data_IF_522215904253
#
_entry.id   IF_522215904253
#
_cell.length_a   1.000
_cell.length_b   1.000
_cell.length_c   1.000
_cell.angle_alpha   90.00
_cell.angle_beta   90.00
_cell.angle_gamma   90.00
#
_symmetry.space_group_name_H-M   'P 1'
#
loop_
_entity.id
_entity.type
_entity.pdbx_description
1 polymer ?
#
# COMPACT_ATOMS: atom_id res chain seq x y z
N UNK A 1 7.05 20.84 18.22
CA UNK A 1 8.16 20.81 16.95
C UNK A 1 9.11 19.63 16.91
N UNK A 2 7.92 18.52 15.64
CA UNK A 2 7.31 19.03 14.72
C UNK A 2 6.62 18.16 13.98
N UNK A 3 5.44 19.00 13.92
CA UNK A 3 4.61 18.77 13.01
C UNK A 3 4.87 18.60 11.22
N UNK A 4 5.90 17.58 11.18
CA UNK A 4 5.67 17.39 9.50
C UNK A 4 4.14 16.48 9.74
N UNK A 5 3.15 17.08 8.62
CA UNK A 5 2.31 16.90 8.36
C UNK A 5 3.18 16.30 6.85
N UNK A 6 3.49 14.92 7.13
CA UNK A 6 4.26 14.36 6.07
C UNK A 6 3.42 13.98 5.09
N UNK A 7 2.95 15.31 4.26
CA UNK A 7 1.94 15.58 3.07
C UNK A 7 1.75 14.13 1.81
N UNK A 8 1.06 13.31 1.98
CA UNK A 8 0.32 12.44 1.29
C UNK A 8 1.27 12.91 -0.35
N UNK A 9 1.69 13.42 -0.37
CA UNK A 9 2.61 13.68 -1.90
C UNK A 9 3.43 13.67 -1.93
N UNK A 10 4.11 12.33 -0.80
CA UNK A 10 5.56 11.32 -0.59
C UNK A 10 5.21 9.83 -1.40
N UNK A 11 3.70 9.70 -0.99
CA UNK A 11 3.57 8.59 -1.52
C UNK A 11 3.22 8.41 -2.97
N UNK A 12 3.79 9.07 -3.85
CA UNK A 12 3.95 8.63 -5.04
C UNK A 12 4.37 7.31 -5.89
N UNK A 13 4.14 7.30 -7.37
CA UNK A 13 4.27 5.86 -8.14
C UNK A 13 4.22 6.47 -9.06
N UNK A 14 5.79 6.69 -9.47
CA UNK A 14 5.36 6.61 -11.05
C UNK A 14 5.67 5.76 -12.37
N UNK A 15 4.45 6.57 -12.86
CA UNK A 15 4.19 6.20 -14.23
C UNK A 15 3.98 6.79 -15.66
N UNK A 16 4.10 6.21 -16.87
CA UNK A 16 4.56 6.34 -17.91
C UNK A 16 3.38 7.27 -18.49
N UNK A 17 3.61 8.31 -19.03
CA UNK A 17 2.42 9.24 -19.56
C UNK A 17 2.21 8.60 -21.17
N UNK A 18 0.35 8.12 -21.52
CA UNK A 18 0.30 7.43 -22.46
C UNK A 18 0.47 8.34 -23.97
N UNK A 19 0.91 9.58 -23.62
CA UNK A 19 0.91 10.50 -25.17
C UNK A 19 2.45 10.40 -25.15
N UNK A 20 2.76 11.37 -24.15
CA UNK A 20 4.19 11.95 -24.21
C UNK A 20 5.07 10.53 -24.00
N UNK A 21 4.82 9.46 -23.27
CA UNK A 21 5.77 8.73 -23.00
C UNK A 21 6.87 9.10 -22.01
N UNK A 22 6.69 9.83 -20.96
CA UNK A 22 7.08 10.79 -20.29
C UNK A 22 7.26 10.15 -18.53
N UNK A 23 8.01 10.11 -17.55
CA UNK A 23 7.84 9.49 -16.56
C UNK A 23 6.67 10.73 -16.15
N UNK A 24 5.77 10.40 -15.06
CA UNK A 24 4.82 11.24 -14.50
C UNK A 24 4.79 10.57 -13.03
N UNK A 25 4.46 11.55 -12.16
CA UNK A 25 4.50 11.04 -10.66
C UNK A 25 3.22 11.02 -10.75
N UNK A 26 2.45 10.03 -9.45
CA UNK A 26 1.02 10.33 -9.24
C UNK A 26 0.78 10.09 -8.03
N UNK A 27 -0.10 10.24 -6.78
CA UNK A 27 0.00 10.11 -5.75
C UNK A 27 -0.85 8.37 -5.84
N UNK A 28 -0.12 7.47 -5.03
CA UNK A 28 -0.96 5.85 -4.84
C UNK A 28 -2.09 6.11 -4.71
N UNK A 29 -2.78 6.74 -4.42
CA UNK A 29 -4.45 6.65 -4.63
C UNK A 29 -4.98 6.91 -5.86
N UNK A 30 -4.83 7.72 -6.66
CA UNK A 30 -5.08 7.73 -8.00
C UNK A 30 -4.44 5.98 -8.41
N UNK A 31 -3.26 5.42 -8.46
CA UNK A 31 -3.40 4.02 -8.79
C UNK A 31 -4.17 3.23 -8.49
N UNK A 32 -4.48 3.27 -7.10
CA UNK A 32 -5.52 2.07 -6.46
C UNK A 32 -6.80 2.64 -6.94
N UNK A 33 -7.63 4.02 -7.45
CA UNK A 33 -8.63 4.11 -8.31
C UNK A 33 -8.79 3.56 -9.30
N UNK A 34 -7.21 3.66 -10.05
CA UNK A 34 -7.32 2.88 -11.41
C UNK A 34 -7.74 1.50 -11.62
N UNK A 35 -6.55 1.02 -10.71
CA UNK A 35 -6.71 -0.52 -10.55
C UNK A 35 -8.36 -1.02 -10.31
N UNK A 36 -9.30 -0.40 -9.20
CA UNK A 36 -10.24 -0.31 -9.03
C UNK A 36 -11.21 -0.63 -10.30
N UNK A 37 -11.36 0.88 -10.69
CA UNK A 37 -11.79 0.99 -11.97
C UNK A 37 -11.84 -0.04 -12.92
N UNK A 38 -10.58 -0.31 -13.24
CA UNK A 38 -10.14 -1.21 -14.49
C UNK A 38 -10.50 -3.04 -14.04
N UNK A 39 -10.74 -3.12 -12.55
CA UNK A 39 -11.21 -4.40 -11.96
C UNK A 39 -12.61 -4.57 -12.24
N UNK A 40 -13.44 -3.65 -12.00
CA UNK A 40 -14.83 -3.35 -11.58
C UNK A 40 -15.51 -3.11 -13.70
N UNK A 41 -14.79 -2.79 -14.11
CA UNK A 41 -15.42 -2.75 -15.72
C UNK A 41 -14.88 -4.59 -16.12
N UNK A 42 -14.20 -5.00 -15.59
CA UNK A 42 -14.20 -6.74 -16.13
C UNK A 42 -15.22 -7.64 -15.65
N UNK A 43 -15.91 -6.73 -14.49
CA UNK A 43 -16.35 -7.87 -13.94
C UNK A 43 -18.19 -8.28 -14.64
N UNK A 44 -17.94 -7.55 -15.60
CA UNK A 44 -19.06 -7.48 -16.52
C UNK A 44 -20.43 -7.90 -15.80
N UNK A 45 -20.33 -6.88 -14.61
CA UNK A 45 -22.09 -6.96 -13.68
C UNK A 45 -21.68 -8.08 -12.53
N UNK A 46 -20.91 -8.96 -12.56
CA UNK A 46 -20.43 -9.80 -11.53
C UNK A 46 -20.53 -9.53 -10.32
N UNK A 47 -20.98 -9.86 -8.98
CA UNK A 47 -20.84 -9.20 -7.94
C UNK A 47 -19.43 -9.99 -7.14
N UNK A 48 -18.83 -9.08 -6.37
CA UNK A 48 -17.28 -9.36 -6.12
C UNK A 48 -17.87 -9.66 -4.63
N UNK A 49 -17.27 -10.78 -3.55
CA UNK A 49 -17.12 -10.87 -2.36
C UNK A 49 -15.63 -10.34 -2.12
N UNK A 50 -15.38 -9.79 -0.74
CA UNK A 50 -14.17 -9.72 0.03
C UNK A 50 -13.59 -8.59 -0.83
N UNK A 51 -14.19 -7.72 -1.71
CA UNK A 51 -13.21 -6.76 -2.46
C UNK A 51 -12.26 -6.17 -1.44
N UNK A 52 -12.89 -5.53 -0.06
CA UNK A 52 -12.03 -4.90 0.66
C UNK A 52 -10.45 -5.17 1.56
N UNK A 53 -10.68 -6.78 1.35
CA UNK A 53 -9.71 -7.48 1.98
C UNK A 53 -8.33 -7.63 0.92
N UNK A 54 -8.82 -7.98 -0.42
CA UNK A 54 -8.13 -7.97 -1.40
C UNK A 54 -7.44 -7.13 -1.54
N UNK A 55 -8.27 -6.15 -2.16
CA UNK A 55 -7.65 -4.61 -2.22
C UNK A 55 -7.23 -4.42 -1.22
N UNK A 56 -7.00 -4.37 0.22
CA UNK A 56 -5.82 -4.24 1.24
C UNK A 56 -4.70 -5.41 1.15
N UNK A 57 -4.82 -6.23 1.00
CA UNK A 57 -3.37 -7.46 0.96
C UNK A 57 -2.62 -6.57 -0.16
N UNK A 58 -3.08 -5.85 -1.33
CA UNK A 58 -2.01 -5.21 -2.28
C UNK A 58 -1.72 -4.61 -2.19
N UNK A 59 -2.05 -3.68 -0.82
CA UNK A 59 -1.29 -2.77 -0.26
C UNK A 59 -0.30 -3.21 1.11
N UNK A 60 -1.18 -3.40 2.15
CA UNK A 60 -0.41 -4.06 3.53
C UNK A 60 0.33 -5.07 3.23
N UNK A 61 0.48 -5.92 2.04
CA UNK A 61 1.71 -6.71 2.41
C UNK A 61 2.86 -5.82 1.99
N UNK A 62 3.07 -5.39 0.43
CA UNK A 62 3.91 -4.37 0.12
C UNK A 62 4.25 -3.45 1.18
N UNK A 63 4.01 -3.06 1.86
CA UNK A 63 3.96 -2.10 2.64
C UNK A 63 5.20 -3.09 3.92
N UNK A 64 3.95 -4.12 5.00
CA UNK A 64 4.89 -4.80 5.64
C UNK A 64 6.34 -5.38 5.18
N UNK A 65 6.33 -5.93 4.56
CA UNK A 65 7.69 -6.05 3.23
C UNK A 65 8.68 -4.91 3.46
N UNK A 66 8.44 -3.76 3.08
CA UNK A 66 9.15 -2.40 2.66
C UNK A 66 9.61 -2.20 4.13
N UNK A 67 8.73 -1.86 5.19
CA UNK A 67 8.87 -1.32 6.62
C UNK A 67 10.00 -2.78 6.62
N UNK A 68 9.50 -4.05 6.73
CA UNK A 68 10.71 -4.87 7.53
C UNK A 68 12.37 -4.43 7.39
N UNK A 69 12.32 -4.81 5.72
CA UNK A 69 13.29 -5.08 5.20
C UNK A 69 14.02 -3.73 5.50
N UNK A 70 13.72 -2.29 5.75
CA UNK A 70 13.77 -0.71 6.29
C UNK A 70 14.51 -0.88 7.13
N UNK A 71 13.82 -1.71 8.19
CA UNK A 71 14.15 -2.02 9.85
C UNK A 71 14.89 -2.85 9.89
N UNK A 72 15.70 -3.41 8.68
CA UNK A 72 16.25 -4.45 9.02
C UNK A 72 15.70 -5.82 9.95
N UNK A 73 14.41 -6.20 9.85
CA UNK A 73 13.60 -6.87 10.43
C UNK A 73 13.23 -6.72 11.78
N UNK A 74 13.67 -5.21 12.69
CA UNK A 74 13.44 -4.35 13.65
C UNK A 74 11.34 -4.88 14.15
N UNK A 75 10.72 -5.40 14.56
CA UNK A 75 9.88 -5.14 14.49
C UNK A 75 9.19 -4.22 15.55
N UNK A 76 9.82 -3.70 16.70
CA UNK A 76 9.80 -3.04 17.40
C UNK A 76 9.75 -1.58 16.76
N UNK A 77 10.66 -1.07 16.09
CA UNK A 77 10.99 -0.02 14.73
C UNK A 77 9.83 -0.16 14.22
N UNK A 78 9.64 -0.75 13.35
CA UNK A 78 8.30 -1.34 12.51
C UNK A 78 7.15 -1.08 12.83
N UNK A 79 6.87 -1.52 13.56
CA UNK A 79 5.61 -1.08 14.69
C UNK A 79 5.86 0.62 15.05
N UNK A 80 6.46 0.95 15.31
CA UNK A 80 6.66 2.85 15.97
C UNK A 80 6.19 3.36 14.62
N UNK A 81 7.25 2.85 13.35
CA UNK A 81 7.18 3.83 12.20
C UNK A 81 5.78 3.31 11.60
N UNK A 82 4.95 2.70 11.82
CA UNK A 82 3.75 2.31 11.00
C UNK A 82 2.59 3.31 12.24
N UNK A 83 2.96 3.41 13.31
CA UNK A 83 2.08 3.94 14.51
C UNK A 83 0.93 2.87 14.87
N UNK A 84 1.61 1.53 14.67
CA UNK A 84 0.43 0.11 15.21
C UNK A 84 1.66 -0.27 16.82
N UNK A 85 0.32 -1.14 17.58
CA UNK A 85 1.25 -1.50 17.94
C UNK A 85 1.70 -3.45 17.82
N UNK A 86 2.78 -3.42 18.37
CA UNK A 86 3.96 -4.54 17.84
C UNK A 86 3.10 -5.52 18.14
N UNK A 87 2.11 -6.08 18.68
CA UNK A 87 1.48 -7.41 18.47
C UNK A 87 0.59 -7.58 17.56
N UNK A 88 -0.01 -6.18 17.15
CA UNK A 88 -0.77 -5.67 15.64
C UNK A 88 0.00 -6.57 14.82
N UNK A 89 1.36 -5.78 14.72
CA UNK A 89 2.18 -5.90 13.40
C UNK A 89 2.60 -7.30 13.21
N UNK A 90 2.56 -7.98 14.13
CA UNK A 90 3.09 -9.61 14.61
C UNK A 90 1.95 -10.30 14.10
N UNK A 91 0.76 -10.40 14.22
CA UNK A 91 -0.39 -10.47 13.51
C UNK A 91 -0.26 -10.32 12.26
N UNK A 92 -0.10 -8.78 12.06
CA UNK A 92 -0.44 -8.72 10.22
C UNK A 92 1.04 -9.78 9.58
N UNK A 93 1.92 -9.96 9.85
CA UNK A 93 3.17 -10.61 9.66
C UNK A 93 2.82 -12.03 9.00
N UNK A 94 2.44 -12.34 10.12
CA UNK A 94 1.68 -13.75 10.29
C UNK A 94 0.65 -14.11 9.18
N UNK A 95 -0.32 -12.91 9.36
CA UNK A 95 -1.25 -12.98 7.89
C UNK A 95 -0.75 -13.08 6.30
N UNK A 96 0.10 -12.66 6.58
CA UNK A 96 0.46 -12.64 4.74
C UNK A 96 2.04 -13.19 5.11
N UNK A 97 2.20 -14.50 5.67
CA UNK A 97 3.59 -15.05 5.94
C UNK A 97 4.71 -14.79 6.24
N UNK A 98 5.17 -13.52 6.60
CA UNK A 98 6.31 -12.88 6.40
C UNK A 98 6.95 -13.01 7.82
N UNK A 99 7.07 -14.26 8.98
CA UNK A 99 7.23 -14.15 10.29
C UNK A 99 8.69 -15.15 10.36
#
# INVERSE_FOLDING_TARGET
MLDQTLTSEALVTTVTHAQTHQPVQRPLRDSVQQALRNYLAQLNGQDVAELYDMVLSEVEAPMLDIIMQYTRGNQTRAAIMMGINRGTLRKKLKKYGMN
#
